data_IF_780643692214
#
_entry.id   IF_780643692214
#
_cell.length_a   1.000
_cell.length_b   1.000
_cell.length_c   1.000
_cell.angle_alpha   90.00
_cell.angle_beta   90.00
_cell.angle_gamma   90.00
#
_symmetry.space_group_name_H-M   'P 1'
#
loop_
_entity.id
_entity.type
_entity.pdbx_description
1 polymer ?
#
# COMPACT_ATOMS: atom_id res chain seq x y z
N UNK A 1 11.28 4.33 6.35
CA UNK A 1 12.45 3.86 5.00
C UNK A 1 12.78 2.33 4.92
N UNK A 2 12.60 1.56 4.21
CA UNK A 2 12.89 -0.18 4.20
C UNK A 2 13.70 -0.35 2.92
N UNK A 3 14.32 -1.49 2.57
CA UNK A 3 14.92 -2.22 1.76
C UNK A 3 14.78 -3.12 1.68
N UNK A 4 14.07 -4.01 0.49
CA UNK A 4 13.45 -5.26 0.39
C UNK A 4 14.73 -5.71 -0.36
N UNK A 5 15.37 -6.74 -0.47
CA UNK A 5 16.54 -7.12 -0.80
C UNK A 5 16.28 -8.97 -1.07
N UNK A 6 16.71 -9.25 -2.03
CA UNK A 6 16.23 -10.98 -2.68
C UNK A 6 17.70 -11.19 -3.33
N UNK A 7 18.19 -12.45 -2.79
CA UNK A 7 19.58 -12.77 -3.26
C UNK A 7 19.22 -14.15 -3.71
N UNK A 8 19.08 -14.90 -4.85
CA UNK A 8 19.00 -15.42 -6.18
C UNK A 8 19.78 -16.97 -5.14
N UNK A 9 18.53 -17.79 -4.96
CA UNK A 9 18.74 -18.96 -3.79
C UNK A 9 17.58 -20.26 -3.67
N UNK A 10 16.16 -19.52 -4.48
CA UNK A 10 14.94 -20.55 -4.37
C UNK A 10 15.76 -21.64 -5.66
N UNK A 11 15.50 -22.99 -5.08
CA UNK A 11 15.62 -24.32 -5.64
C UNK A 11 16.42 -24.80 -5.91
N UNK A 12 18.19 -23.94 -5.66
CA UNK A 12 19.21 -24.31 -5.67
C UNK A 12 20.04 -25.06 -4.34
N UNK A 13 18.78 -25.27 -3.51
CA UNK A 13 19.41 -26.21 -2.17
C UNK A 13 20.52 -25.44 -1.56
N UNK A 14 21.73 -26.04 -1.06
CA UNK A 14 23.05 -26.17 -0.78
C UNK A 14 23.35 -25.11 -1.54
N UNK A 15 23.48 -25.32 -2.69
CA UNK A 15 24.31 -24.61 -3.79
C UNK A 15 24.85 -23.47 -4.07
N UNK A 16 26.07 -23.04 -3.92
CA UNK A 16 26.45 -21.69 -3.50
C UNK A 16 26.09 -20.88 -2.54
N UNK A 17 25.90 -21.76 -1.54
CA UNK A 17 25.42 -21.44 -0.13
C UNK A 17 25.98 -19.80 0.45
N UNK A 18 27.94 -20.27 0.59
CA UNK A 18 28.74 -19.56 0.80
C UNK A 18 28.56 -18.41 -0.06
N UNK A 19 28.56 -18.02 -1.44
CA UNK A 19 28.37 -16.58 -2.17
C UNK A 19 27.09 -16.14 -1.74
N UNK A 20 26.11 -16.90 -1.96
CA UNK A 20 24.68 -16.52 -1.34
C UNK A 20 25.18 -15.46 0.33
N UNK A 21 25.17 -16.16 1.33
CA UNK A 21 25.71 -15.99 2.66
C UNK A 21 26.23 -14.09 2.47
N UNK A 22 27.60 -14.48 1.65
CA UNK A 22 28.47 -13.42 1.50
C UNK A 22 27.70 -12.24 0.68
N UNK A 23 26.90 -12.45 -0.28
CA UNK A 23 25.91 -10.86 -0.95
C UNK A 23 24.77 -10.91 0.15
N UNK A 24 24.29 -11.36 0.92
CA UNK A 24 23.45 -10.80 1.38
C UNK A 24 24.40 -10.33 2.84
N UNK A 25 25.69 -10.56 3.02
CA UNK A 25 26.46 -9.44 4.51
C UNK A 25 26.90 -8.64 3.78
N UNK A 26 27.10 -8.41 2.42
CA UNK A 26 27.54 -6.91 1.70
C UNK A 26 26.45 -6.12 1.61
N UNK A 27 25.28 -6.39 1.33
CA UNK A 27 24.15 -5.91 0.89
C UNK A 27 24.46 -4.74 2.44
N UNK A 28 23.91 -5.82 3.96
CA UNK A 28 23.69 -5.19 4.73
C UNK A 28 24.57 -4.30 5.85
N UNK A 29 26.08 -5.01 5.80
CA UNK A 29 26.82 -3.95 5.77
C UNK A 29 26.82 -2.84 4.85
N UNK A 30 26.58 -2.60 3.74
CA UNK A 30 26.51 -1.71 2.98
C UNK A 30 25.30 -0.62 3.14
N UNK A 31 24.16 -1.26 3.16
CA UNK A 31 23.23 -0.55 3.84
C UNK A 31 23.51 0.48 5.32
N UNK A 32 23.97 -0.57 6.07
CA UNK A 32 24.35 0.42 7.39
C UNK A 32 25.40 1.04 7.16
N UNK A 33 26.16 1.08 6.84
CA UNK A 33 27.59 2.29 6.43
C UNK A 33 26.65 3.25 5.51
N UNK A 34 26.10 3.33 4.72
CA UNK A 34 25.82 4.56 4.13
C UNK A 34 24.60 5.14 4.76
N UNK A 35 23.95 3.82 5.90
CA UNK A 35 22.40 4.66 6.53
C UNK A 35 23.52 5.48 7.56
N UNK A 36 24.66 4.82 8.32
CA UNK A 36 25.11 5.77 9.14
C UNK A 36 26.31 7.04 8.64
N UNK A 37 26.69 6.87 7.22
CA UNK A 37 27.12 7.81 7.14
C UNK A 37 26.29 9.24 6.76
N UNK A 38 25.37 8.91 5.93
CA UNK A 38 23.87 9.67 5.49
C UNK A 38 22.93 9.68 6.61
N UNK A 39 23.14 10.02 7.50
CA UNK A 39 22.09 9.55 8.68
C UNK A 39 21.40 10.91 8.72
N UNK A 40 21.74 12.03 8.50
CA UNK A 40 21.21 13.29 9.05
C UNK A 40 20.72 13.39 8.11
N UNK A 41 20.86 13.66 6.79
CA UNK A 41 20.44 13.84 5.43
C UNK A 41 19.00 12.29 5.08
N UNK A 42 18.92 11.59 5.57
CA UNK A 42 17.69 10.37 5.66
C UNK A 42 16.72 11.03 6.82
N UNK A 43 17.54 11.09 8.11
CA UNK A 43 16.16 11.68 8.84
C UNK A 43 15.85 12.82 8.50
N UNK A 44 16.29 13.73 7.64
CA UNK A 44 15.64 15.08 7.24
C UNK A 44 14.86 14.72 6.30
N UNK A 45 14.71 14.06 5.05
CA UNK A 45 14.31 13.62 4.50
C UNK A 45 13.07 12.77 5.03
N UNK A 46 12.80 11.82 5.47
CA UNK A 46 12.13 12.00 6.72
C UNK A 46 11.01 12.34 7.29
N UNK A 47 11.61 13.55 7.83
CA UNK A 47 10.75 14.35 8.39
C UNK A 47 10.00 15.08 7.37
N UNK A 48 10.54 15.41 6.22
CA UNK A 48 9.62 16.28 5.31
C UNK A 48 8.48 15.58 4.60
N UNK A 49 8.94 13.70 4.59
CA UNK A 49 8.16 12.77 3.65
C UNK A 49 6.83 13.05 4.91
N UNK A 50 6.90 12.82 5.83
CA UNK A 50 5.80 13.28 6.71
C UNK A 50 4.97 14.14 7.10
N UNK A 51 5.89 15.28 6.95
CA UNK A 51 5.11 16.55 6.85
C UNK A 51 4.61 17.08 5.46
N UNK A 52 5.00 16.25 4.33
CA UNK A 52 4.06 16.06 3.10
C UNK A 52 3.06 15.57 3.05
N UNK A 53 2.59 14.08 4.08
CA UNK A 53 1.74 13.63 3.71
C UNK A 53 1.01 13.89 4.86
N UNK A 54 0.99 14.73 6.04
CA UNK A 54 0.33 15.98 6.62
C UNK A 54 -0.73 16.59 5.94
N UNK A 55 0.11 17.67 5.14
CA UNK A 55 -0.29 18.51 4.33
C UNK A 55 -0.64 18.22 2.91
N UNK A 56 -1.29 16.64 2.92
CA UNK A 56 -1.42 16.42 1.42
C UNK A 56 -2.65 16.96 1.25
N UNK A 57 -2.73 17.26 0.09
CA UNK A 57 -4.16 17.53 -0.93
C UNK A 57 -4.59 16.86 -2.03
N UNK A 58 -3.54 16.70 -2.33
CA UNK A 58 -3.41 15.54 -4.02
C UNK A 58 -4.35 13.95 -4.03
N UNK A 59 -4.93 13.81 -5.23
CA UNK A 59 -5.79 13.18 -5.17
C UNK A 59 -4.90 11.40 -4.71
N UNK A 60 -5.72 10.57 -4.38
CA UNK A 60 -5.21 9.23 -4.37
C UNK A 60 -5.54 8.05 -5.27
N UNK A 61 -4.58 8.05 -6.20
CA UNK A 61 -4.21 6.59 -7.07
C UNK A 61 -4.44 5.32 -6.66
N UNK A 62 -6.00 4.99 -6.69
CA UNK A 62 -6.31 3.35 -5.97
C UNK A 62 -5.85 2.60 -7.06
N UNK A 63 -5.88 2.69 -8.34
CA UNK A 63 -5.60 1.51 -9.14
C UNK A 63 -4.58 2.11 -9.95
N UNK A 64 -3.31 1.47 -10.48
CA UNK A 64 -2.80 2.07 -11.67
C UNK A 64 -1.83 1.12 -12.55
N UNK A 65 -1.41 0.76 -13.70
CA UNK A 65 -0.92 0.32 -14.52
C UNK A 65 0.47 0.57 -14.55
N UNK A 66 1.51 -0.07 -14.53
CA UNK A 66 3.05 -0.23 -14.36
C UNK A 66 3.42 0.38 -16.21
N UNK A 67 3.93 1.38 -16.87
CA UNK A 67 4.40 1.42 -17.86
C UNK A 67 5.94 0.69 -18.37
N UNK A 68 5.41 -0.02 -19.37
CA UNK A 68 6.60 -0.50 -20.79
C UNK A 68 7.96 0.24 -21.18
N UNK A 69 8.78 0.42 -20.46
CA UNK A 69 10.24 1.14 -20.59
C UNK A 69 11.10 0.44 -21.10
N UNK A 70 12.16 1.25 -21.96
CA UNK A 70 13.21 0.68 -22.42
C UNK A 70 14.38 1.38 -21.45
N UNK A 71 15.20 -0.12 -20.81
CA UNK A 71 16.19 0.17 -19.85
C UNK A 71 17.53 -0.36 -20.24
N UNK A 72 18.16 0.60 -20.23
CA UNK A 72 20.17 -0.09 -20.39
C UNK A 72 20.38 -0.91 -19.38
N UNK A 73 20.45 -1.90 -19.33
CA UNK A 73 21.16 -3.15 -17.97
C UNK A 73 22.27 -3.39 -18.41
N UNK A 74 22.97 -3.84 -17.09
CA UNK A 74 24.47 -3.92 -17.29
C UNK A 74 24.41 -5.52 -17.05
N UNK A 75 25.02 -6.30 -17.83
CA UNK A 75 25.37 -8.28 -16.99
C UNK A 75 26.63 -8.22 -17.40
N UNK A 76 26.90 -9.28 -17.03
CA UNK A 76 28.27 -10.24 -16.83
C UNK A 76 27.82 -11.10 -17.67
N UNK A 77 28.68 -11.18 -18.47
CA UNK A 77 28.56 -12.75 -19.42
C UNK A 77 29.51 -14.02 -17.97
N UNK A 78 28.73 -14.60 -17.62
CA UNK A 78 29.29 -15.48 -17.08
C UNK A 78 30.34 -16.67 -17.37
N UNK A 79 30.53 -16.67 -18.79
CA UNK A 79 31.65 -17.87 -19.75
C UNK A 79 32.90 -16.24 -19.55
N UNK A 80 32.34 -15.49 -20.59
CA UNK A 80 33.64 -14.27 -20.36
C UNK A 80 34.08 -13.44 -19.45
N UNK A 81 33.33 -13.81 -18.73
CA UNK A 81 33.51 -12.70 -16.80
C UNK A 81 33.59 -11.63 -17.97
N UNK A 82 33.07 -11.06 -18.80
CA UNK A 82 33.09 -9.52 -19.50
C UNK A 82 31.82 -8.85 -18.92
N UNK A 83 31.71 -7.00 -18.70
CA UNK A 83 30.66 -6.68 -18.47
C UNK A 83 29.64 -5.83 -20.16
N UNK A 84 28.38 -6.53 -20.19
CA UNK A 84 28.41 -6.17 -21.75
C UNK A 84 26.94 -5.33 -21.00
N UNK A 85 25.86 -4.66 -21.97
CA UNK A 85 25.04 -3.65 -21.77
C UNK A 85 23.82 -4.36 -22.90
N UNK A 86 22.78 -4.01 -22.52
CA UNK A 86 22.04 -4.69 -23.25
C UNK A 86 20.23 -3.70 -23.15
N UNK A 87 19.47 -3.35 -23.84
CA UNK A 87 18.45 -2.44 -23.75
C UNK A 87 17.07 -3.57 -23.51
N UNK A 88 16.71 -3.68 -22.55
CA UNK A 88 15.20 -4.57 -22.53
C UNK A 88 14.12 -3.95 -22.41
N UNK A 89 13.07 -4.32 -22.49
CA UNK A 89 11.82 -3.95 -21.65
C UNK A 89 12.09 -4.06 -20.72
N UNK A 90 11.52 -2.98 -20.00
CA UNK A 90 11.02 -3.27 -18.38
C UNK A 90 9.58 -2.79 -17.76
N UNK A 91 9.11 -3.60 -16.91
CA UNK A 91 7.67 -2.78 -16.35
C UNK A 91 8.58 -1.90 -15.32
N UNK A 92 8.30 -0.87 -15.05
CA UNK A 92 8.84 0.25 -14.30
C UNK A 92 7.45 0.52 -13.96
N UNK A 93 8.32 0.48 -12.06
CA UNK A 93 7.28 0.43 -11.15
C UNK A 93 7.40 2.25 -10.64
N UNK A 94 7.88 2.65 -11.34
CA UNK A 94 7.94 4.17 -10.82
C UNK A 94 7.37 5.04 -12.35
N UNK A 95 7.06 4.38 -13.44
CA UNK A 95 6.55 5.16 -14.35
C UNK A 95 4.60 4.53 -14.29
N UNK A 96 4.09 4.85 -13.97
CA UNK A 96 2.67 4.53 -13.86
C UNK A 96 1.55 5.29 -14.47
N UNK A 97 0.59 4.81 -15.05
CA UNK A 97 -0.54 5.43 -15.62
C UNK A 97 -1.60 5.27 -14.94
N UNK A 98 -2.21 6.16 -14.13
CA UNK A 98 -3.64 5.86 -12.75
C UNK A 98 -4.19 5.47 -13.92
N UNK A 99 -5.47 4.46 -13.24
CA UNK A 99 -6.78 3.94 -13.90
C UNK A 99 -7.96 4.39 -13.13
N UNK A 100 -7.50 4.28 -11.57
CA UNK A 100 -8.78 4.81 -10.64
C UNK A 100 -8.17 5.99 -9.93
N UNK A 101 -8.45 7.20 -9.81
CA UNK A 101 -8.48 8.46 -9.11
C UNK A 101 -9.46 8.63 -8.26
N UNK A 102 -9.18 9.05 -6.88
CA UNK A 102 -10.16 9.67 -5.94
C UNK A 102 -9.64 11.11 -5.56
N UNK A 103 -10.87 11.84 -5.12
CA UNK A 103 -10.16 13.05 -4.44
C UNK A 103 -9.77 12.49 -2.99
N UNK A 104 -8.53 13.13 -2.31
CA UNK A 104 -8.59 12.74 -1.14
C UNK A 104 -9.48 13.15 0.08
N UNK A 105 -10.29 12.35 1.45
CA UNK A 105 -11.08 12.51 1.78
C UNK A 105 -10.39 12.95 2.94
N UNK A 106 -10.98 13.77 4.04
CA UNK A 106 -10.68 14.19 5.30
C UNK A 106 -10.26 13.03 6.48
N UNK A 107 -10.95 11.90 6.55
CA UNK A 107 -10.57 10.64 7.29
C UNK A 107 -11.47 9.11 6.33
N UNK A 108 -11.34 8.12 6.49
CA UNK A 108 -12.27 7.25 6.59
C UNK A 108 -12.85 6.90 7.59
N UNK A 109 -14.00 6.27 7.09
CA UNK A 109 -15.44 5.98 8.36
C UNK A 109 -15.25 4.61 8.40
N UNK A 110 -14.82 4.01 9.61
CA UNK A 110 -15.22 2.36 9.61
C UNK A 110 -16.18 1.94 10.63
N UNK A 111 -17.24 0.76 10.12
CA UNK A 111 -18.32 0.44 11.08
C UNK A 111 -17.40 -0.14 12.41
N UNK A 112 -18.16 -0.05 13.60
CA UNK A 112 -17.81 -0.98 14.63
C UNK A 112 -17.39 -2.56 14.58
N UNK A 113 -18.27 -2.80 13.74
CA UNK A 113 -17.86 -4.31 13.42
C UNK A 113 -16.34 -4.60 13.09
N UNK A 114 -15.77 -3.41 12.05
CA UNK A 114 -13.90 -3.39 11.74
C UNK A 114 -13.37 -3.65 12.54
N UNK A 115 -13.36 -4.31 13.35
CA UNK A 115 -12.39 -4.85 14.73
C UNK A 115 -10.91 -5.18 14.06
N UNK A 116 -10.87 -6.30 13.69
CA UNK A 116 -9.85 -6.92 13.18
C UNK A 116 -9.12 -5.20 12.34
N UNK A 117 -9.82 -4.81 11.09
CA UNK A 117 -9.00 -3.91 10.35
C UNK A 117 -8.38 -3.02 11.51
N UNK A 118 -9.11 -2.40 12.41
CA UNK A 118 -8.59 -1.27 13.13
C UNK A 118 -7.93 -1.70 14.09
N UNK A 119 -7.71 -3.42 14.54
CA UNK A 119 -6.17 -4.01 14.97
C UNK A 119 -5.06 -3.48 14.22
N UNK A 120 -5.20 -4.06 13.02
CA UNK A 120 -4.13 -4.08 12.01
C UNK A 120 -3.48 -2.64 11.62
N UNK A 121 -4.71 -1.73 11.49
CA UNK A 121 -4.19 -0.36 11.43
C UNK A 121 -3.10 0.17 12.95
N UNK A 122 -3.68 -0.02 14.10
CA UNK A 122 -3.19 0.34 14.94
C UNK A 122 -1.88 -0.70 15.22
N UNK A 123 -1.68 -2.17 15.26
CA UNK A 123 -0.19 -2.35 14.74
C UNK A 123 0.75 -1.84 14.11
N UNK A 124 0.27 -1.38 12.92
CA UNK A 124 1.11 -0.06 11.85
C UNK A 124 1.55 1.25 12.33
N UNK A 125 0.37 1.24 13.35
CA UNK A 125 1.11 3.06 14.35
C UNK A 125 0.06 3.76 13.15
N UNK A 126 -0.81 3.20 12.99
CA UNK A 126 -2.16 4.24 12.40
C UNK A 126 -2.90 5.03 13.45
N UNK A 127 -3.18 6.13 13.95
CA UNK A 127 -3.62 6.81 14.48
C UNK A 127 -5.29 6.71 14.58
N UNK A 128 -5.97 6.64 15.32
CA UNK A 128 -7.88 6.05 14.41
C UNK A 128 -8.14 6.86 16.20
N UNK A 129 -9.45 7.65 16.10
CA UNK A 129 -10.35 7.86 16.67
C UNK A 129 -11.84 7.27 16.81
N UNK A 130 -12.03 7.06 17.95
CA UNK A 130 -13.91 5.80 18.16
C UNK A 130 -14.22 7.45 18.15
N UNK A 131 -15.63 6.63 17.39
CA UNK A 131 -16.45 8.10 17.49
C UNK A 131 -17.51 8.14 18.87
N UNK A 132 -17.83 9.27 19.67
CA UNK A 132 -17.80 8.87 21.59
C UNK A 132 -19.34 9.68 21.18
N UNK A 133 -19.62 10.11 20.24
CA UNK A 133 -20.65 11.33 20.28
C UNK A 133 -21.30 11.35 19.16
N UNK A 134 -22.51 11.78 18.95
CA UNK A 134 -23.13 11.67 17.27
C UNK A 134 -22.71 12.83 16.41
N UNK A 135 -22.83 12.99 15.53
CA UNK A 135 -21.76 14.28 14.97
C UNK A 135 -22.72 13.87 13.44
N UNK A 136 -23.24 14.92 12.89
CA UNK A 136 -23.45 15.02 11.40
C UNK A 136 -22.38 15.14 10.51
N UNK A 137 -22.63 14.36 9.73
CA UNK A 137 -21.05 14.47 8.40
C UNK A 137 -22.18 14.20 7.31
N UNK A 138 -20.78 14.41 6.07
CA UNK A 138 -21.15 14.07 4.49
C UNK A 138 -20.34 12.98 4.35
N UNK A 139 -20.36 12.07 3.88
CA UNK A 139 -19.85 10.95 3.53
C UNK A 139 -20.03 10.88 2.15
N UNK A 140 -18.53 10.17 1.43
CA UNK A 140 -19.42 9.07 0.44
C UNK A 140 -19.39 8.17 0.29
N UNK A 141 -20.13 6.72 0.05
CA UNK A 141 -20.18 5.54 1.06
C UNK A 141 -20.05 4.96 -0.81
N UNK A 142 -19.53 3.42 -0.72
CA UNK A 142 -18.97 2.32 -2.19
C UNK A 142 -20.35 1.68 -1.78
N UNK A 143 -21.09 1.46 -3.44
CA UNK A 143 -21.78 0.11 -2.90
C UNK A 143 -20.97 -0.83 -4.58
N UNK A 144 -20.72 -1.84 -3.36
CA UNK A 144 -19.76 -3.04 -4.40
C UNK A 144 -21.23 -2.96 -6.02
N UNK A 145 -20.41 -2.92 -7.01
CA UNK A 145 -21.22 -2.90 -8.43
C UNK A 145 -21.05 -4.67 -8.85
N UNK A 146 -19.56 -4.96 -8.61
CA UNK A 146 -19.03 -6.35 -9.24
C UNK A 146 -17.82 -6.83 -7.75
N UNK A 147 -17.71 -7.98 -7.64
CA UNK A 147 -17.04 -9.11 -6.99
C UNK A 147 -16.43 -10.01 -7.70
N UNK A 148 -14.72 -10.34 -7.52
CA UNK A 148 -14.29 -10.94 -8.38
C UNK A 148 -13.24 -11.61 -7.56
N UNK A 149 -13.66 -13.04 -7.15
CA UNK A 149 -12.38 -13.72 -6.09
C UNK A 149 -11.21 -14.74 -6.94
N UNK A 150 -9.86 -14.20 -6.61
CA UNK A 150 -8.82 -15.23 -7.31
C UNK A 150 -9.32 -16.47 -7.28
N UNK A 151 -8.85 -17.33 -8.12
CA UNK A 151 -8.99 -18.68 -7.96
C UNK A 151 -7.50 -19.36 -7.36
N UNK A 152 -6.40 -18.58 -7.66
CA UNK A 152 -5.67 -19.24 -6.74
C UNK A 152 -5.35 -18.34 -5.21
N UNK A 153 -5.36 -19.26 -4.85
CA UNK A 153 -5.28 -18.70 -3.51
C UNK A 153 -3.35 -17.76 -3.21
N UNK A 154 -3.38 -17.32 -2.30
CA UNK A 154 -2.04 -16.49 -2.19
C UNK A 154 -2.31 -16.01 -0.66
N UNK A 155 -0.55 -16.53 0.13
CA UNK A 155 -0.72 -16.80 1.38
C UNK A 155 -2.34 -17.04 2.49
N UNK A 156 -2.41 -18.09 1.89
CA UNK A 156 -3.93 -18.70 2.91
C UNK A 156 -5.00 -17.81 2.66
N UNK A 157 -5.52 -16.98 1.79
CA UNK A 157 -6.48 -16.46 1.42
C UNK A 157 -6.64 -16.55 -0.50
N UNK A 158 -7.88 -16.34 -0.66
CA UNK A 158 -8.64 -16.07 -2.10
C UNK A 158 -8.81 -14.59 -2.52
N UNK A 159 -7.32 -13.42 -2.83
CA UNK A 159 -7.82 -12.43 -2.71
C UNK A 159 -9.08 -11.85 -3.66
N UNK A 160 -9.65 -10.74 -2.95
CA UNK A 160 -10.80 -9.94 -3.54
C UNK A 160 -10.94 -9.11 -4.44
N UNK A 161 -11.39 -8.79 -5.63
CA UNK A 161 -11.07 -7.23 -6.15
C UNK A 161 -12.67 -6.98 -6.40
N UNK A 162 -12.90 -6.10 -6.66
CA UNK A 162 -13.74 -5.48 -6.33
C UNK A 162 -13.80 -4.02 -7.40
N UNK A 163 -15.09 -4.10 -8.11
CA UNK A 163 -15.92 -2.49 -8.62
C UNK A 163 -16.72 -1.92 -7.50
N UNK A 164 -16.61 -0.38 -7.57
CA UNK A 164 -17.50 0.14 -6.70
C UNK A 164 -18.07 1.39 -7.36
N UNK A 165 -19.56 1.76 -7.51
CA UNK A 165 -20.43 2.97 -7.05
C UNK A 165 -19.77 3.80 -5.80
N UNK A 166 -19.44 4.87 -6.13
CA UNK A 166 -19.38 5.88 -4.97
C UNK A 166 -20.54 6.59 -5.08
N UNK A 167 -21.35 7.14 -4.01
CA UNK A 167 -22.70 8.24 -3.71
C UNK A 167 -22.14 8.71 -2.60
N UNK A 168 -22.51 10.41 -2.41
CA UNK A 168 -22.63 11.03 -1.31
C UNK A 168 -23.76 10.93 -0.44
N UNK A 169 -23.67 10.93 0.66
CA UNK A 169 -24.80 10.66 2.14
C UNK A 169 -24.50 11.16 3.21
N UNK A 170 -25.74 12.11 3.73
CA UNK A 170 -25.31 12.87 5.01
C UNK A 170 -25.60 11.82 6.00
N UNK A 171 -25.40 11.59 6.92
CA UNK A 171 -25.03 10.37 7.89
C UNK A 171 -24.92 10.62 9.56
N UNK A 172 -25.45 10.76 10.32
CA UNK A 172 -25.02 10.76 11.72
C UNK A 172 -23.97 10.02 11.83
N UNK A 173 -22.62 9.95 12.24
CA UNK A 173 -21.92 9.38 12.26
C UNK A 173 -22.44 8.21 13.77
N UNK A 174 -21.98 6.89 13.84
CA UNK A 174 -22.73 5.89 14.77
C UNK A 174 -21.45 6.32 15.88
N UNK A 175 -22.48 6.25 17.34
CA UNK A 175 -21.48 5.95 18.16
C UNK A 175 -21.05 4.61 18.60
N UNK A 176 -19.29 4.34 19.07
CA UNK A 176 -18.78 3.36 18.31
C UNK A 176 -17.75 2.75 17.02
N UNK A 177 -18.10 3.82 16.34
CA UNK A 177 -17.28 3.53 14.92
C UNK A 177 -16.15 4.35 14.95
N UNK A 178 -15.29 4.10 13.66
CA UNK A 178 -13.67 4.27 13.96
C UNK A 178 -13.72 5.63 12.73
N UNK A 179 -13.33 6.51 13.35
CA UNK A 179 -12.45 7.80 12.59
C UNK A 179 -11.11 7.28 11.80
N UNK A 180 -10.94 7.63 10.62
CA UNK A 180 -9.15 7.01 10.94
C UNK A 180 -8.29 8.43 9.64
N UNK A 181 -8.01 9.54 10.18
CA UNK A 181 -8.02 10.90 9.96
C UNK A 181 -6.55 10.68 8.88
N UNK A 182 -6.53 11.36 7.69
CA UNK A 182 -5.78 11.16 6.68
C UNK A 182 -4.94 12.37 6.86
N UNK A 183 -5.05 13.10 7.48
CA UNK A 183 -3.53 14.34 8.07
C UNK A 183 -2.82 13.84 9.17
N UNK A 184 -2.23 12.52 8.89
CA UNK A 184 -1.41 12.17 9.85
C UNK A 184 -0.05 11.21 8.76
N UNK A 185 1.12 10.76 9.53
CA UNK A 185 2.15 10.37 8.74
C UNK A 185 1.86 8.95 7.85
N UNK A 186 1.22 8.21 7.99
CA UNK A 186 0.91 7.04 7.45
C UNK A 186 -0.60 7.24 6.70
N UNK A 187 -1.14 8.85 6.50
CA UNK A 187 -2.21 8.72 5.60
C UNK A 187 -2.28 8.60 4.12
N UNK A 188 -0.79 8.25 3.37
CA UNK A 188 -1.02 7.24 2.31
C UNK A 188 -1.37 5.97 2.77
N UNK A 189 -0.61 5.53 3.33
CA UNK A 189 -0.91 3.64 4.05
C UNK A 189 -2.33 3.38 4.19
N UNK A 190 -2.92 4.73 5.34
CA UNK A 190 -4.31 4.94 5.42
C UNK A 190 -5.11 4.45 3.69
N UNK A 191 -4.93 5.18 3.39
CA UNK A 191 -5.40 5.40 1.75
C UNK A 191 -5.27 3.88 1.33
N UNK A 192 -4.31 3.38 0.62
CA UNK A 192 -3.76 2.27 -0.15
C UNK A 192 -4.98 0.52 0.98
N UNK A 193 -4.97 1.05 2.40
CA UNK A 193 -5.18 0.02 3.26
C UNK A 193 -6.72 -0.15 3.27
N UNK A 194 -7.35 1.11 2.45
CA UNK A 194 -9.07 1.47 2.66
C UNK A 194 -9.44 1.84 1.58
N UNK A 195 -8.89 1.99 0.83
CA UNK A 195 -9.60 1.94 -0.52
C UNK A 195 -9.82 1.10 -1.03
N UNK A 196 -11.22 0.41 -1.21
CA UNK A 196 -11.66 -0.80 -1.61
C UNK A 196 -11.63 -1.57 -3.00
N UNK A 197 -10.73 -1.23 -4.12
CA UNK A 197 -10.10 -1.15 -5.65
C UNK A 197 -8.85 -1.53 -5.04
N UNK A 198 -8.28 -1.24 -4.23
CA UNK A 198 -6.35 -1.31 -3.77
C UNK A 198 -6.59 -2.84 -3.56
N UNK A 199 -5.18 -3.03 -4.83
CA UNK A 199 -4.92 -4.61 -4.82
C UNK A 199 -4.30 -5.14 -3.79
N UNK A 200 -3.58 -3.73 -2.66
CA UNK A 200 -2.87 -4.30 -1.03
C UNK A 200 -4.30 -3.81 0.10
N UNK A 201 -5.44 -4.06 -0.37
CA UNK A 201 -6.18 -3.23 0.40
C UNK A 201 -6.82 -4.26 1.31
N UNK A 202 -7.62 -3.62 2.28
CA UNK A 202 -8.24 -4.90 3.12
C UNK A 202 -9.56 -5.37 3.20
N UNK A 203 -10.40 -4.48 1.79
CA UNK A 203 -10.94 -5.42 0.81
C UNK A 203 -10.42 -6.45 0.13
N UNK A 204 -9.30 -5.86 -0.44
CA UNK A 204 -8.82 -7.61 -1.47
C UNK A 204 -8.08 -8.50 -0.67
N UNK A 205 -7.90 -8.15 0.87
CA UNK A 205 -7.21 -9.45 1.70
C UNK A 205 -8.51 -9.77 2.59
N UNK A 206 -9.64 -9.57 2.15
CA UNK A 206 -10.59 -9.96 2.78
C UNK A 206 -10.72 -10.12 4.84
N UNK A 207 -10.15 -8.70 5.18
CA UNK A 207 -9.53 -8.16 6.40
C UNK A 207 -11.06 -7.27 6.69
N UNK A 208 -11.47 -6.36 5.26
CA UNK A 208 -13.05 -5.96 5.48
C UNK A 208 -13.81 -6.67 4.29
N UNK A 209 -15.37 -7.56 4.55
CA UNK A 209 -16.15 -8.38 4.07
C UNK A 209 -16.61 -7.40 3.15
N UNK A 210 -16.43 -8.05 1.82
CA UNK A 210 -17.14 -7.48 0.70
C UNK A 210 -18.55 -8.20 -0.06
N UNK A 211 -19.66 -8.40 -0.14
CA UNK A 211 -20.93 -8.66 -1.12
C UNK A 211 -21.20 -8.11 -2.49
N UNK A 212 -21.18 -8.37 -3.69
CA UNK A 212 -22.06 -7.84 -4.48
C UNK A 212 -23.42 -7.35 -4.50
N UNK A 213 -23.79 -6.26 -4.86
CA UNK A 213 -24.79 -5.57 -4.13
C UNK A 213 -25.15 -4.63 -3.26
N UNK A 214 -23.95 -5.11 -2.25
CA UNK A 214 -24.10 -4.31 -0.70
C UNK A 214 -23.60 -2.73 -0.48
N UNK A 215 -23.30 -2.16 0.28
CA UNK A 215 -22.97 -1.41 0.45
C UNK A 215 -21.56 -2.16 1.67
N UNK A 216 -20.46 -0.94 1.59
CA UNK A 216 -19.21 -1.63 2.86
C UNK A 216 -19.31 -1.14 3.78
N UNK A 217 -18.54 -1.57 4.71
CA UNK A 217 -18.38 -1.12 5.53
C UNK A 217 -16.96 -0.02 6.13
N UNK A 218 -17.00 0.58 5.06
CA UNK A 218 -16.18 1.81 4.94
C UNK A 218 -16.50 2.39 4.49
N UNK A 219 -16.35 4.22 4.77
CA UNK A 219 -16.79 5.09 4.19
C UNK A 219 -15.82 6.44 4.05
N UNK A 220 -15.70 7.25 3.17
CA UNK A 220 -15.02 8.49 2.92
C UNK A 220 -15.54 9.75 4.00
N UNK A 221 -15.00 10.28 4.56
CA UNK A 221 -15.55 11.43 5.45
C UNK A 221 -15.09 13.00 4.40
N UNK A 222 -15.64 13.03 3.59
CA UNK A 222 -15.55 14.65 3.09
C UNK A 222 -16.07 15.58 3.41
N UNK A 223 -16.96 16.20 4.23
CA UNK A 223 -16.78 17.43 5.49
C UNK A 223 -17.58 17.08 6.82
#
# INVERSE_FOLDING_TARGET
VSLFVEIRGIGLGPECFARRSECGFLVARQTLVTAAQHRASIKRKIEQARKRTLKATEPIYVTFTSDTVRHVVSFIDYKANELFKTELPTLDAMQVTPQLVRTRPKAYLLDALCTEAVCKLRALGVHIEQVTRVQKAKVERYKVTRLYRAEKEWEGIHPVNVETDVYEDNVELPIGSWLVPLAQPLGNLVATLLEPESVCGFVNFCVIPAEEGKGLFVSRLIK
#
